data_IF_235566213280
#
_entry.id   IF_235566213280
#
_cell.length_a   1.000
_cell.length_b   1.000
_cell.length_c   1.000
_cell.angle_alpha   90.00
_cell.angle_beta   90.00
_cell.angle_gamma   90.00
#
_symmetry.space_group_name_H-M   'P 1'
#
loop_
_entity.id
_entity.type
_entity.pdbx_description
1 polymer ?
#
# COMPACT_ATOMS: atom_id res chain seq x y z
N UNK A 1 -17.24 2.92 -25.98
CA UNK A 1 -17.49 3.10 -24.99
C UNK A 1 -17.58 4.20 -24.33
N UNK A 2 -17.52 3.99 -23.06
CA UNK A 2 -18.04 5.75 -22.59
C UNK A 2 -16.31 6.05 -22.42
N UNK A 3 -16.16 7.52 -21.93
CA UNK A 3 -14.81 7.86 -21.78
C UNK A 3 -14.27 7.81 -20.27
N UNK A 4 -14.58 7.10 -19.50
CA UNK A 4 -14.84 7.05 -18.11
C UNK A 4 -15.37 5.60 -18.23
N UNK A 5 -14.00 4.59 -17.44
CA UNK A 5 -14.78 3.35 -16.87
C UNK A 5 -14.40 3.39 -15.05
N UNK A 6 -15.62 2.84 -14.60
CA UNK A 6 -15.24 2.26 -13.00
C UNK A 6 -15.36 0.76 -12.76
N UNK A 7 -14.51 0.15 -12.26
CA UNK A 7 -15.00 -1.08 -11.72
C UNK A 7 -14.48 -1.50 -10.60
N UNK A 8 -15.44 -1.89 -9.57
CA UNK A 8 -15.55 -2.66 -8.34
C UNK A 8 -14.49 -3.47 -7.98
N UNK A 9 -13.57 -3.61 -7.45
CA UNK A 9 -11.95 -4.26 -7.10
C UNK A 9 -12.46 -5.35 -6.04
N UNK A 10 -12.66 -4.40 -4.82
CA UNK A 10 -13.32 -5.12 -3.63
C UNK A 10 -14.12 -3.77 -3.09
N UNK A 11 -14.61 -4.13 -1.32
CA UNK A 11 -15.44 -3.30 -1.25
C UNK A 11 -14.40 -2.38 -0.69
N UNK A 12 -14.87 -0.90 -0.67
CA UNK A 12 -13.94 0.43 -0.61
C UNK A 12 -12.88 0.51 -1.76
N UNK A 13 -12.59 -0.41 -2.38
CA UNK A 13 -11.54 -0.33 -3.52
C UNK A 13 -12.02 -0.55 -5.15
N UNK A 14 -11.99 0.88 -5.60
CA UNK A 14 -12.95 0.60 -7.04
C UNK A 14 -11.22 1.38 -8.05
N UNK A 15 -11.43 1.26 -9.38
CA UNK A 15 -10.34 1.02 -10.59
C UNK A 15 -11.59 1.94 -11.26
N UNK A 16 -10.62 3.66 -11.71
CA UNK A 16 -11.51 4.79 -12.55
C UNK A 16 -10.14 4.91 -13.18
N UNK A 17 -10.48 4.38 -14.71
CA UNK A 17 -9.21 4.86 -16.11
C UNK A 17 -9.89 5.72 -16.76
N UNK A 18 -9.47 7.01 -17.26
CA UNK A 18 -9.49 7.46 -18.42
C UNK A 18 -8.55 7.51 -19.57
N UNK A 19 -7.99 6.50 -20.33
CA UNK A 19 -7.34 6.08 -21.23
C UNK A 19 -7.01 7.37 -21.97
N UNK A 20 -7.88 8.11 -22.33
CA UNK A 20 -7.57 8.93 -23.51
C UNK A 20 -6.88 10.36 -22.64
N UNK A 21 -6.50 10.50 -21.39
CA UNK A 21 -5.66 11.65 -20.91
C UNK A 21 -4.44 10.49 -19.71
N UNK A 22 -4.29 9.37 -20.07
CA UNK A 22 -3.31 8.51 -19.54
C UNK A 22 -3.53 8.92 -17.95
N UNK A 23 -5.03 8.45 -17.24
CA UNK A 23 -5.54 8.79 -15.67
C UNK A 23 -5.92 7.40 -15.21
N UNK A 24 -5.55 6.91 -14.23
CA UNK A 24 -5.50 5.54 -13.92
C UNK A 24 -5.43 5.86 -12.51
N UNK A 25 -6.60 5.48 -12.02
CA UNK A 25 -7.12 6.42 -10.48
C UNK A 25 -7.35 4.58 -9.45
N UNK A 26 -6.38 4.75 -8.79
CA UNK A 26 -6.76 3.78 -7.57
C UNK A 26 -7.63 4.51 -6.64
N UNK A 27 -9.31 3.93 -6.45
CA UNK A 27 -10.05 4.44 -5.68
C UNK A 27 -9.88 3.71 -4.37
N UNK A 28 -9.59 4.50 -2.88
CA UNK A 28 -9.48 3.47 -2.00
C UNK A 28 -8.15 2.93 -2.35
N UNK A 29 -7.13 2.70 -0.69
CA UNK A 29 -6.04 2.20 -0.41
C UNK A 29 -5.91 1.66 0.67
N UNK A 30 -6.42 0.41 0.40
CA UNK A 30 -7.22 -0.92 1.43
C UNK A 30 -5.49 -1.92 1.14
N UNK A 31 -5.97 -2.58 2.57
CA UNK A 31 -4.57 -3.95 2.58
C UNK A 31 -4.76 -4.72 1.04
N UNK A 32 -3.20 -5.03 0.85
CA UNK A 32 -3.50 -5.84 -0.27
C UNK A 32 -3.90 -5.32 -1.94
N UNK A 33 -4.15 -4.14 -1.80
CA UNK A 33 -4.67 -3.15 -2.64
C UNK A 33 -4.18 -3.63 -4.17
N UNK A 34 -2.86 -3.25 -4.16
CA UNK A 34 -2.10 -4.35 -5.48
C UNK A 34 -2.28 -5.57 -5.75
N UNK A 35 -2.69 -6.50 -4.95
CA UNK A 35 -2.40 -8.04 -5.02
C UNK A 35 -4.20 -7.60 -5.75
N UNK A 36 -5.54 -6.91 -5.28
CA UNK A 36 -6.05 -7.39 -5.63
C UNK A 36 -6.11 -6.87 -7.33
N UNK A 37 -5.55 -5.84 -8.04
CA UNK A 37 -5.61 -5.27 -8.90
C UNK A 37 -4.80 -6.24 -10.07
N UNK A 38 -3.87 -6.72 -9.89
CA UNK A 38 -2.92 -8.16 -10.31
C UNK A 38 -4.14 -9.06 -10.26
N UNK A 39 -4.93 -9.50 -9.42
CA UNK A 39 -6.16 -10.61 -9.59
C UNK A 39 -6.89 -10.27 -10.77
N UNK A 40 -7.13 -8.68 -10.56
CA UNK A 40 -7.97 -8.34 -11.38
C UNK A 40 -8.05 -8.25 -12.95
N UNK A 41 -6.28 -8.43 -13.51
CA UNK A 41 -5.76 -8.16 -14.94
C UNK A 41 -5.89 -6.83 -15.10
N UNK A 42 -6.06 -5.68 -13.94
CA UNK A 42 -5.84 -4.36 -14.27
C UNK A 42 -3.91 -3.87 -13.74
N UNK A 43 -3.33 -4.37 -13.56
CA UNK A 43 -2.00 -4.44 -13.39
C UNK A 43 -1.23 -5.85 -14.24
N UNK A 44 -0.75 -5.76 -15.76
CA UNK A 44 -0.17 -6.38 -16.35
C UNK A 44 1.42 -6.16 -16.66
N UNK A 45 2.37 -6.93 -17.14
CA UNK A 45 3.67 -6.79 -17.41
C UNK A 45 3.01 -6.49 -19.31
N UNK A 46 4.28 -5.32 -19.44
CA UNK A 46 4.38 -5.16 -20.64
C UNK A 46 5.77 -5.15 -21.28
N UNK A 47 5.74 -5.01 -22.27
CA UNK A 47 7.39 -5.59 -22.88
C UNK A 47 7.83 -4.39 -23.93
N UNK A 48 8.65 -3.37 -23.93
CA UNK A 48 9.13 -2.64 -25.31
C UNK A 48 10.81 -2.41 -25.78
N UNK A 49 10.89 -3.00 -26.70
CA UNK A 49 12.65 -2.62 -26.86
C UNK A 49 13.41 -3.29 -25.82
N UNK A 50 12.99 -4.30 -25.32
CA UNK A 50 13.81 -5.21 -24.30
C UNK A 50 13.45 -5.12 -23.01
N UNK A 51 12.83 -3.77 -22.66
CA UNK A 51 12.51 -2.98 -20.80
C UNK A 51 11.20 -4.04 -20.79
N UNK A 52 10.78 -4.44 -19.60
CA UNK A 52 10.14 -4.86 -19.20
C UNK A 52 9.60 -3.77 -17.64
N UNK A 53 8.26 -3.68 -17.97
CA UNK A 53 7.38 -3.24 -16.45
C UNK A 53 5.96 -3.79 -16.34
N UNK A 54 5.28 -2.62 -15.58
CA UNK A 54 3.98 -2.64 -15.44
C UNK A 54 3.00 -1.73 -15.85
N UNK A 55 1.79 -2.04 -16.43
CA UNK A 55 0.67 -1.14 -15.93
C UNK A 55 0.27 -1.04 -14.52
N UNK A 56 -0.93 -0.12 -14.66
CA UNK A 56 -1.35 0.20 -13.02
C UNK A 56 -1.93 1.47 -13.00
N UNK A 57 -2.33 1.84 -11.84
CA UNK A 57 -2.94 2.87 -10.90
C UNK A 57 -1.44 4.16 -11.68
N UNK A 58 -2.02 5.19 -11.69
CA UNK A 58 -1.03 6.51 -11.60
C UNK A 58 -1.44 7.44 -10.48
N UNK A 59 -2.42 7.41 -9.95
CA UNK A 59 -3.25 8.27 -9.11
C UNK A 59 -3.76 7.25 -7.80
N UNK A 60 -3.75 8.00 -6.79
CA UNK A 60 -4.80 6.67 -5.82
C UNK A 60 -5.32 8.10 -4.95
N UNK A 61 -6.50 7.95 -4.89
CA UNK A 61 -7.65 8.56 -4.48
C UNK A 61 -8.22 8.17 -2.94
N UNK A 62 -7.22 8.54 -2.22
CA UNK A 62 -7.36 8.09 -0.28
C UNK A 62 -8.57 8.26 -0.20
N UNK A 63 -9.32 7.47 1.13
CA UNK A 63 -10.45 7.54 2.07
C UNK A 63 -9.65 8.97 2.77
N UNK A 64 -10.95 9.50 3.24
CA UNK A 64 -11.23 10.90 4.05
C UNK A 64 -11.15 9.82 5.76
N UNK A 65 -11.16 8.58 6.01
CA UNK A 65 -11.09 8.24 6.87
C UNK A 65 -10.49 7.17 6.95
N UNK A 66 -9.24 6.95 8.29
CA UNK A 66 -8.19 6.41 8.15
C UNK A 66 -8.90 5.21 8.50
N UNK A 67 -9.41 4.31 9.31
CA UNK A 67 -9.60 3.56 10.11
C UNK A 67 -11.41 2.95 9.84
N UNK A 68 -11.36 1.89 8.92
CA UNK A 68 -13.02 1.67 8.84
C UNK A 68 -13.75 0.22 9.04
N UNK A 69 -14.28 -0.26 10.15
CA UNK A 69 -14.70 -1.86 10.14
C UNK A 69 -13.34 -3.11 11.30
N UNK A 70 -12.31 -1.40 11.95
CA UNK A 70 -11.22 -2.35 12.46
C UNK A 70 -10.27 -2.40 11.48
N UNK A 71 -10.06 -2.12 10.04
CA UNK A 71 -8.89 -2.18 9.31
C UNK A 71 -8.93 -0.59 8.56
N UNK A 72 -7.39 -0.75 8.55
CA UNK A 72 -7.12 0.36 7.98
C UNK A 72 -6.97 1.14 6.15
N UNK A 73 -7.57 2.08 6.01
CA UNK A 73 -8.41 2.35 4.18
C UNK A 73 -7.45 3.07 3.72
N UNK A 74 -6.25 3.94 4.18
CA UNK A 74 -5.18 4.17 3.40
C UNK A 74 -4.05 3.80 3.81
N UNK A 75 -3.16 2.44 2.82
CA UNK A 75 -1.88 2.23 3.24
C UNK A 75 -1.25 2.55 1.36
N UNK A 76 -0.61 3.63 1.19
CA UNK A 76 -0.21 3.74 0.01
C UNK A 76 1.25 3.23 -0.68
N UNK A 77 1.92 2.86 0.22
CA UNK A 77 3.36 2.45 -0.06
C UNK A 77 3.19 1.88 -1.05
N UNK A 78 2.82 0.30 -0.71
CA UNK A 78 3.23 -0.79 -1.94
C UNK A 78 2.24 -0.45 -3.48
N UNK A 79 1.19 0.62 -3.03
CA UNK A 79 1.13 1.26 -4.42
C UNK A 79 2.08 2.27 -4.85
N UNK A 80 2.72 3.12 -4.38
CA UNK A 80 3.34 4.19 -4.80
C UNK A 80 4.57 3.70 -5.33
N UNK A 81 5.15 2.33 -5.00
CA UNK A 81 6.33 1.88 -5.20
C UNK A 81 6.01 0.73 -6.36
N UNK A 82 4.99 0.57 -6.36
CA UNK A 82 4.42 0.13 -7.95
C UNK A 82 4.78 1.22 -8.76
N UNK A 83 3.87 1.97 -8.63
CA UNK A 83 3.88 3.39 -9.72
C UNK A 83 5.90 3.56 -9.88
N UNK A 84 6.61 3.49 -9.07
CA UNK A 84 7.99 4.15 -9.29
C UNK A 84 8.46 3.30 -9.43
N UNK A 85 8.91 1.99 -9.39
CA UNK A 85 9.85 0.65 -9.85
C UNK A 85 9.28 -0.14 -10.32
N UNK A 86 8.16 -0.44 -10.43
CA UNK A 86 7.32 -1.88 -11.33
C UNK A 86 6.78 -1.03 -12.74
N UNK A 87 6.46 0.22 -12.34
CA UNK A 87 5.74 0.77 -13.62
C UNK A 87 6.93 1.59 -14.33
N UNK A 88 8.39 2.23 -13.62
CA UNK A 88 8.88 2.85 -13.72
C UNK A 88 8.65 4.18 -14.07
N UNK A 89 8.00 5.04 -13.42
CA UNK A 89 8.13 6.07 -13.49
C UNK A 89 8.98 6.88 -12.77
N UNK A 90 10.01 6.38 -11.46
CA UNK A 90 10.80 7.15 -10.68
C UNK A 90 12.09 6.46 -11.44
N UNK A 91 12.38 5.49 -12.42
CA UNK A 91 13.41 5.31 -12.77
C UNK A 91 14.12 5.95 -14.00
N UNK A 92 15.28 7.02 -13.65
CA UNK A 92 15.76 7.60 -14.61
C UNK A 92 16.08 6.55 -15.98
N UNK A 93 15.90 7.38 -17.80
CA UNK A 93 16.24 6.73 -18.59
C UNK A 93 14.92 5.64 -18.74
N UNK A 94 14.73 5.15 -18.37
CA UNK A 94 13.20 4.39 -18.54
C UNK A 94 12.35 4.36 -19.28
N UNK A 95 11.72 3.93 -19.97
CA UNK A 95 10.45 4.81 -21.37
C UNK A 95 9.15 4.74 -20.41
N UNK A 96 9.24 4.13 -19.60
CA UNK A 96 7.90 4.92 -18.82
C UNK A 96 7.93 6.07 -17.79
N UNK A 97 9.51 6.75 -17.39
CA UNK A 97 9.33 7.96 -16.90
C UNK A 97 9.48 8.85 -17.91
N UNK A 98 8.10 9.44 -18.02
CA UNK A 98 7.86 10.75 -18.87
C UNK A 98 8.09 11.94 -17.93
N UNK A 99 8.46 11.73 -16.52
CA UNK A 99 8.66 13.18 -15.87
C UNK A 99 7.25 13.41 -15.03
N UNK A 100 6.09 12.39 -15.67
CA UNK A 100 5.12 12.50 -14.49
C UNK A 100 5.10 12.09 -12.96
N UNK A 101 4.90 12.38 -11.98
CA UNK A 101 4.90 11.85 -10.35
C UNK A 101 3.87 11.26 -10.41
N UNK A 102 3.73 9.64 -9.58
CA UNK A 102 2.36 9.22 -9.40
C UNK A 102 1.56 10.25 -8.30
N UNK A 103 0.67 10.37 -8.01
CA UNK A 103 -0.62 11.71 -7.70
C UNK A 103 -1.61 10.89 -6.34
N UNK A 104 -1.08 11.66 -5.02
CA UNK A 104 -1.92 11.19 -4.20
C UNK A 104 -3.24 12.91 -4.03
N UNK A 105 -4.60 12.13 -4.12
CA UNK A 105 -5.63 12.84 -4.24
C UNK A 105 -6.36 12.45 -2.94
N UNK A 106 -6.66 13.49 -2.09
CA UNK A 106 -7.65 13.11 -0.94
C UNK A 106 -7.64 14.49 0.25
N UNK A 107 -7.76 14.52 1.09
CA UNK A 107 -7.95 15.54 2.55
C UNK A 107 -6.81 15.52 2.63
N UNK A 108 -6.33 16.91 3.35
CA UNK A 108 -4.97 17.10 3.86
C UNK A 108 -4.06 16.13 4.63
N UNK A 109 -5.00 15.84 5.56
CA UNK A 109 -4.63 14.82 6.86
C UNK A 109 -4.02 13.81 6.66
N UNK A 110 -4.81 13.21 5.49
CA UNK A 110 -4.79 11.90 5.01
C UNK A 110 -3.44 11.80 3.54
N UNK A 111 -3.30 13.23 3.13
CA UNK A 111 -2.28 12.94 2.42
C UNK A 111 -1.10 13.33 3.53
N UNK A 112 -0.82 14.30 4.56
CA UNK A 112 0.34 14.59 5.11
C UNK A 112 0.54 12.70 5.74
N UNK A 113 -0.35 12.35 6.32
CA UNK A 113 -0.06 11.16 7.10
C UNK A 113 0.20 10.20 5.85
N UNK A 114 -0.12 9.64 5.10
CA UNK A 114 0.59 8.54 3.72
C UNK A 114 1.75 9.32 3.64
N UNK A 115 2.50 10.71 3.34
CA UNK A 115 3.76 11.28 3.15
C UNK A 115 5.07 10.74 3.80
N UNK A 116 3.73 10.71 5.28
CA UNK A 116 5.08 10.69 6.45
C UNK A 116 5.58 8.85 6.28
N UNK A 117 4.06 8.49 6.04
CA UNK A 117 4.01 6.88 6.47
C UNK A 117 5.22 6.92 5.47
N UNK A 118 5.15 7.33 3.94
CA UNK A 118 5.81 6.58 2.99
C UNK A 118 7.20 7.05 3.02
N UNK A 119 7.49 8.22 3.30
CA UNK A 119 9.05 8.43 3.97
C UNK A 119 9.56 7.87 4.86
N UNK A 120 8.36 7.30 6.19
CA UNK A 120 9.52 6.55 6.94
C UNK A 120 9.50 5.02 6.73
N UNK A 121 8.67 4.17 5.66
CA UNK A 121 8.88 3.18 5.31
C UNK A 121 10.13 3.22 4.57
N UNK A 122 10.26 4.09 3.33
CA UNK A 122 11.36 4.08 2.63
C UNK A 122 12.43 4.56 3.13
N UNK A 123 12.56 4.75 4.35
CA UNK A 123 13.89 5.58 4.67
C UNK A 123 14.14 4.94 6.32
N UNK A 124 13.36 4.56 7.31
CA UNK A 124 13.68 4.31 8.46
C UNK A 124 13.96 5.11 9.17
N UNK A 125 14.73 4.98 9.85
CA UNK A 125 15.67 5.89 10.59
C UNK A 125 16.29 6.64 9.65
N UNK A 126 16.24 8.12 10.18
CA UNK A 126 16.61 9.09 9.24
C UNK A 126 17.95 10.32 9.47
N UNK A 127 18.41 10.04 10.85
CA UNK A 127 19.34 10.55 11.35
C UNK A 127 20.46 10.38 11.86
N UNK A 128 21.56 10.32 12.34
CA UNK A 128 22.68 9.56 12.84
C UNK A 128 22.58 9.78 14.37
N UNK A 129 21.25 11.02 15.04
CA UNK A 129 21.14 10.81 15.87
C UNK A 129 19.88 9.78 16.40
N UNK A 130 18.78 9.34 15.36
CA UNK A 130 17.78 8.32 15.61
C UNK A 130 18.50 6.93 15.29
N UNK A 131 19.52 7.00 14.78
CA UNK A 131 20.65 5.37 14.88
C UNK A 131 21.05 5.79 16.22
N UNK A 132 21.71 6.36 16.77
CA UNK A 132 22.16 6.37 18.23
C UNK A 132 21.52 6.20 19.32
N UNK A 133 20.24 7.04 19.19
CA UNK A 133 18.66 6.44 20.41
C UNK A 133 18.29 5.10 20.08
N UNK A 134 18.06 4.40 18.88
CA UNK A 134 18.10 3.44 18.69
C UNK A 134 18.83 2.27 19.28
N UNK A 135 19.90 2.86 19.79
CA UNK A 135 20.89 1.86 21.05
C UNK A 135 22.04 1.09 20.40
N UNK A 136 22.48 2.12 18.94
CA UNK A 136 23.52 1.59 18.22
C UNK A 136 25.21 2.31 18.45
N UNK A 137 25.95 1.54 18.49
CA UNK A 137 26.93 2.50 18.75
C UNK A 137 27.60 3.07 17.78
N UNK A 138 28.17 4.49 18.14
CA UNK A 138 28.54 5.43 17.31
C UNK A 138 29.48 4.63 16.26
N UNK A 139 30.14 3.35 15.99
CA UNK A 139 30.74 2.87 14.93
C UNK A 139 29.76 2.35 14.07
N UNK A 140 28.60 1.35 15.05
CA UNK A 140 27.68 0.74 14.03
C UNK A 140 26.88 1.90 13.49
N UNK A 141 26.80 3.06 13.95
CA UNK A 141 25.79 3.79 13.38
C UNK A 141 26.23 4.79 12.52
N UNK A 142 27.32 4.81 12.42
CA UNK A 142 28.38 5.56 10.84
C UNK A 142 28.27 4.87 10.00
N UNK A 143 28.54 2.63 10.45
CA UNK A 143 28.56 2.08 9.10
C UNK A 143 26.71 2.03 8.33
N UNK A 144 26.18 1.64 9.09
CA UNK A 144 24.76 1.95 8.50
C UNK A 144 24.29 3.32 7.81
N UNK A 145 24.43 4.21 8.64
CA UNK A 145 24.15 5.67 8.11
C UNK A 145 24.95 5.48 6.76
N UNK A 146 26.04 5.15 6.30
CA UNK A 146 26.90 5.08 5.20
C UNK A 146 26.34 4.14 4.47
N UNK A 147 26.06 2.83 4.53
CA UNK A 147 24.80 2.26 3.49
C UNK A 147 23.65 2.64 3.26
N UNK A 148 23.06 3.43 4.05
CA UNK A 148 21.82 4.23 3.95
C UNK A 148 22.22 5.10 2.77
N UNK A 149 22.97 6.35 2.85
CA UNK A 149 23.26 7.18 2.35
C UNK A 149 23.81 6.72 0.92
N UNK A 150 24.48 5.42 0.48
CA UNK A 150 24.74 4.89 -1.00
C UNK A 150 23.39 4.73 -1.24
N UNK A 151 22.50 3.92 -0.88
CA UNK A 151 21.41 3.67 -1.11
C UNK A 151 20.16 4.63 -1.66
N UNK A 152 20.46 5.84 -1.05
CA UNK A 152 19.87 6.86 -0.52
C UNK A 152 20.61 8.03 -2.41
N UNK A 153 21.26 7.66 -2.62
CA UNK A 153 22.20 8.24 -3.72
C UNK A 153 22.65 9.68 -3.11
N UNK A 154 23.36 9.32 -1.96
CA UNK A 154 23.89 10.74 -1.36
C UNK A 154 22.81 11.82 -0.21
N UNK A 155 21.42 11.07 -0.65
CA UNK A 155 20.32 12.20 -0.39
C UNK A 155 19.35 11.49 0.14
N UNK A 156 18.60 11.36 1.38
CA UNK A 156 16.93 11.42 1.52
C UNK A 156 16.65 12.36 1.03
N UNK A 157 15.59 11.84 0.32
CA UNK A 157 14.58 12.73 -0.03
C UNK A 157 13.60 13.07 0.74
N UNK A 158 12.31 13.97 0.93
CA UNK A 158 11.05 13.95 0.90
C UNK A 158 10.37 13.41 -0.11
N UNK A 159 9.25 12.89 0.32
CA UNK A 159 8.48 12.29 -0.49
C UNK A 159 7.26 12.92 -1.43
N UNK A 160 7.44 14.30 -1.09
CA UNK A 160 7.07 15.28 -1.95
C UNK A 160 7.55 15.45 -3.55
N UNK A 161 9.11 15.18 -3.24
CA UNK A 161 10.38 15.09 -4.24
C UNK A 161 9.41 13.91 -5.50
N UNK A 162 9.06 13.19 -4.61
CA UNK A 162 8.29 11.74 -5.42
C UNK A 162 7.24 11.86 -5.55
N UNK A 163 6.70 12.43 -5.12
CA UNK A 163 5.09 12.45 -5.27
C UNK A 163 4.52 13.93 -5.22
N UNK A 164 3.04 13.62 -6.49
CA UNK A 164 2.66 15.01 -6.44
C UNK A 164 1.53 14.68 -5.83
N UNK A 165 0.41 16.27 -4.76
CA UNK A 165 -0.52 15.83 -4.61
C UNK A 165 -1.98 17.03 -4.65
N UNK A 166 -3.40 16.34 -5.13
CA UNK A 166 -4.30 17.17 -4.79
C UNK A 166 -5.12 17.17 -3.28
N UNK A 167 -4.91 18.06 -2.99
CA UNK A 167 -5.71 18.21 -1.71
C UNK A 167 -7.47 19.02 -1.99
N UNK A 168 -8.23 17.48 -1.60
CA UNK A 168 -9.50 18.05 -1.90
C UNK A 168 -10.44 18.88 -0.79
N UNK A 169 -11.23 19.73 -1.14
CA UNK A 169 -12.01 20.44 -0.18
C UNK A 169 -13.61 20.11 -0.44
N UNK A 170 -13.90 20.95 -0.78
CA UNK A 170 -15.74 20.78 -0.92
C UNK A 170 -16.08 21.84 -2.51
N UNK A 171 -15.22 22.07 -2.82
CA UNK A 171 -14.76 22.84 -4.56
C UNK A 171 -14.65 21.13 -5.39
N UNK A 172 -15.01 21.61 -6.44
CA UNK A 172 -14.12 20.64 -7.69
C UNK A 172 -13.15 21.26 -7.90
N UNK A 173 -12.27 19.74 -7.72
CA UNK A 173 -10.89 20.46 -8.19
C UNK A 173 -10.55 19.95 -10.11
N UNK A 174 -9.56 20.26 -10.41
CA UNK A 174 -9.59 19.44 -11.55
C UNK A 174 -7.97 18.83 -10.97
N UNK A 175 -8.03 17.61 -11.85
CA UNK A 175 -6.68 16.59 -11.92
C UNK A 175 -5.88 16.73 -12.99
N UNK A 176 -6.31 16.91 -13.81
CA UNK A 176 -5.51 17.24 -15.25
C UNK A 176 -6.54 17.11 -16.43
N UNK A 177 -5.85 17.48 -17.36
CA UNK A 177 -6.53 17.37 -18.67
C UNK A 177 -8.02 17.23 -19.34
N UNK A 178 -8.54 18.76 -18.36
CA UNK A 178 -9.81 18.71 -18.06
C UNK A 178 -11.09 17.72 -17.00
N UNK A 179 -10.18 16.79 -16.69
CA UNK A 179 -10.47 15.88 -15.87
C UNK A 179 -11.02 16.04 -14.52
N UNK A 180 -11.63 16.31 -13.65
CA UNK A 180 -12.22 17.11 -12.45
C UNK A 180 -12.89 16.16 -11.22
N UNK A 181 -12.61 16.36 -9.96
CA UNK A 181 -12.98 15.12 -8.75
C UNK A 181 -13.85 16.65 -8.11
N UNK A 182 -14.89 16.25 -7.40
CA UNK A 182 -15.56 16.71 -6.41
C UNK A 182 -15.74 15.89 -5.20
N UNK A 183 -15.48 16.24 -4.20
CA UNK A 183 -16.13 15.15 -3.13
C UNK A 183 -17.40 15.65 -2.09
N UNK A 184 -18.32 15.36 -3.02
CA UNK A 184 -19.94 15.13 -2.75
C UNK A 184 -20.50 14.79 -1.14
N UNK A 185 -19.85 14.02 -0.41
CA UNK A 185 -19.71 14.07 1.22
C UNK A 185 -18.39 13.04 1.43
N UNK A 186 -18.69 12.90 2.81
CA UNK A 186 -17.65 11.40 3.27
C UNK A 186 -17.04 10.27 2.53
N UNK A 187 -16.21 10.43 2.01
CA UNK A 187 -15.86 9.05 1.38
C UNK A 187 -16.64 9.07 0.21
N UNK A 188 -17.30 10.06 -0.52
CA UNK A 188 -17.97 10.14 -1.72
C UNK A 188 -17.82 11.11 -2.49
N UNK A 189 -17.21 10.61 -3.64
CA UNK A 189 -16.99 11.28 -4.48
C UNK A 189 -16.88 11.26 -6.16
N UNK A 190 -17.69 12.20 -7.01
CA UNK A 190 -17.74 12.52 -8.34
C UNK A 190 -16.74 12.80 -9.15
N UNK A 191 -15.97 11.83 -10.01
CA UNK A 191 -14.76 12.53 -11.24
C UNK A 191 -15.75 12.58 -12.40
N UNK A 192 -15.54 13.82 -12.91
CA UNK A 192 -16.15 14.41 -14.56
C UNK A 192 -15.22 14.48 -15.56
N UNK A 193 -15.28 13.64 -16.83
CA UNK A 193 -14.64 14.01 -17.93
C UNK A 193 -15.60 14.54 -19.21
N UNK A 194 -15.77 15.10 -20.19
CA UNK A 194 -16.23 15.80 -21.16
C UNK A 194 -17.49 15.38 -21.28
N UNK A 195 -18.40 15.63 -20.02
CA UNK A 195 -19.59 15.91 -19.76
C UNK A 195 -19.95 14.26 -19.52
N UNK A 196 -18.89 12.97 -19.33
CA UNK A 196 -19.17 11.95 -18.65
C UNK A 196 -18.73 12.40 -16.93
N UNK A 197 -19.37 11.51 -16.18
CA UNK A 197 -19.55 11.21 -14.59
C UNK A 197 -19.49 9.91 -14.22
N UNK A 198 -18.70 9.81 -13.10
CA UNK A 198 -18.87 8.50 -12.31
C UNK A 198 -18.79 9.32 -10.42
N UNK A 199 -19.92 8.54 -9.90
CA UNK A 199 -19.76 8.52 -8.47
C UNK A 199 -18.68 7.27 -7.43
N UNK A 200 -17.50 7.40 -7.08
CA UNK A 200 -17.19 6.12 -6.13
C UNK A 200 -17.44 7.01 -4.56
N UNK A 201 -17.66 5.39 -3.73
CA UNK A 201 -18.20 5.16 -2.56
C UNK A 201 -16.95 4.57 -1.92
N UNK A 202 -16.09 4.93 -0.90
CA UNK A 202 -14.90 4.49 -0.18
C UNK A 202 -15.76 3.95 1.39
N UNK A 203 -17.09 3.95 0.92
CA UNK A 203 -17.56 3.65 2.39
C UNK A 203 -17.56 2.02 2.81
N UNK A 204 -17.00 1.65 3.62
CA UNK A 204 -17.38 0.02 4.03
C UNK A 204 -18.57 0.10 5.09
N UNK A 205 -19.27 -1.39 4.60
CA UNK A 205 -20.44 -1.47 5.76
C UNK A 205 -19.86 -2.75 6.47
N UNK A 206 -19.64 -1.95 7.96
CA UNK A 206 -19.36 -2.50 9.29
C UNK A 206 -19.19 -4.38 9.13
N UNK A 207 -20.04 -5.12 8.29
CA UNK A 207 -20.11 -6.49 7.95
C UNK A 207 -19.57 -6.69 6.40
N UNK A 208 -18.80 -6.15 6.24
CA UNK A 208 -17.81 -6.49 4.65
C UNK A 208 -16.19 -6.01 5.42
N UNK A 209 -15.74 -6.70 4.79
CA UNK A 209 -14.09 -7.18 5.64
C UNK A 209 -13.51 -7.00 3.48
N UNK A 210 -12.58 -6.77 3.63
CA UNK A 210 -11.44 -6.98 2.41
C UNK A 210 -11.27 -8.32 2.65
N UNK A 211 -11.53 -9.35 1.38
CA UNK A 211 -11.47 -10.54 1.35
C UNK A 211 -10.04 -10.36 0.97
N UNK A 212 -8.98 -11.69 1.27
CA UNK A 212 -7.87 -11.94 1.23
C UNK A 212 -7.61 -11.96 -0.40
N UNK A 213 -6.28 -11.42 -0.79
CA UNK A 213 -6.07 -11.95 -2.58
C UNK A 213 -5.72 -13.27 -2.39
N UNK A 214 -5.71 -14.75 -1.65
CA UNK A 214 -4.82 -15.60 -1.81
C UNK A 214 -5.88 -16.41 -0.80
N UNK A 215 -5.91 -18.05 -1.13
CA UNK A 215 -7.03 -18.73 -0.65
C UNK A 215 -6.36 -19.45 0.49
N UNK A 216 -6.22 -19.80 2.12
CA UNK A 216 -5.46 -20.51 2.99
C UNK A 216 -6.36 -21.81 2.92
N UNK A 217 -5.20 -22.80 3.05
CA UNK A 217 -5.95 -24.02 4.06
C UNK A 217 -6.05 -24.08 5.26
N UNK A 218 -6.56 -25.09 5.69
CA UNK A 218 -6.61 -25.52 7.39
C UNK A 218 -5.89 -26.27 7.92
N UNK A 219 -4.58 -25.41 8.81
CA UNK A 219 -3.50 -26.60 9.15
C UNK A 219 -3.56 -26.06 10.85
N UNK A 220 -3.43 -27.00 11.33
CA UNK A 220 -3.72 -27.44 12.51
C UNK A 220 -2.40 -27.45 13.53
N UNK A 221 -2.11 -26.13 14.17
CA UNK A 221 -0.40 -26.46 14.63
C UNK A 221 -0.57 -26.67 16.03
N UNK A 222 0.88 -27.50 16.05
CA UNK A 222 0.82 -27.79 17.93
C UNK A 222 1.21 -26.87 18.57
N UNK A 223 0.65 -26.85 19.70
CA UNK A 223 1.42 -26.38 20.68
C UNK A 223 2.23 -26.80 21.84
N UNK A 224 3.58 -26.80 20.91
CA UNK A 224 4.81 -27.31 21.43
C UNK A 224 5.57 -26.68 22.23
N UNK A 225 6.45 -27.46 22.59
CA UNK A 225 7.14 -26.17 23.60
C UNK A 225 8.59 -25.45 22.94
N UNK A 226 8.88 -25.55 21.52
CA UNK A 226 9.33 -24.54 20.63
C UNK A 226 8.77 -24.66 19.56
N UNK A 227 8.33 -24.17 18.71
CA UNK A 227 8.03 -24.11 17.28
C UNK A 227 8.00 -22.90 16.61
N UNK A 228 8.25 -23.02 15.72
CA UNK A 228 8.59 -21.68 14.42
C UNK A 228 7.69 -22.26 13.25
N UNK A 229 6.34 -21.78 12.60
CA UNK A 229 5.62 -21.35 11.72
C UNK A 229 5.81 -20.85 11.09
N UNK A 230 6.12 -20.66 9.63
CA UNK A 230 5.88 -19.46 8.52
C UNK A 230 4.57 -19.54 8.64
N UNK A 231 3.87 -18.10 8.44
CA UNK A 231 2.62 -18.27 7.99
C UNK A 231 2.59 -16.96 6.65
N UNK A 232 3.92 -16.62 6.28
CA UNK A 232 3.39 -15.86 4.79
C UNK A 232 5.01 -16.03 4.49
N UNK A 233 5.00 -15.62 2.97
CA UNK A 233 6.42 -15.85 2.50
C UNK A 233 6.27 -15.08 1.32
N UNK A 234 4.88 -14.10 1.40
CA UNK A 234 4.96 -13.17 -0.31
C UNK A 234 5.51 -12.04 0.42
N UNK A 235 5.36 -11.03 -0.79
CA UNK A 235 5.35 -9.41 -0.17
C UNK A 235 4.14 -8.84 -0.47
N UNK A 236 4.29 -7.63 -0.48
CA UNK A 236 3.11 -6.79 -0.92
C UNK A 236 1.93 -6.94 -2.22
N UNK A 237 3.24 -7.59 -2.89
CA UNK A 237 2.65 -7.59 -4.69
C UNK A 237 2.70 -9.41 -4.98
N UNK A 238 2.90 -10.28 -4.13
CA UNK A 238 2.66 -11.87 -4.62
C UNK A 238 0.92 -12.35 -4.09
N UNK A 239 0.67 -12.26 -5.17
CA UNK A 239 -0.81 -12.25 -5.31
C UNK A 239 -1.08 -13.98 -4.79
N UNK A 240 -0.18 -14.61 -4.73
CA UNK A 240 -0.45 -16.09 -3.78
C UNK A 240 -0.23 -16.81 -2.49
N UNK A 241 0.21 -15.73 -2.18
CA UNK A 241 1.13 -15.92 -0.68
C UNK A 241 0.44 -15.21 0.51
N UNK A 242 0.30 -14.94 1.71
CA UNK A 242 0.24 -14.13 2.70
C UNK A 242 1.79 -13.19 2.40
N UNK A 243 2.10 -12.48 3.17
CA UNK A 243 3.15 -11.59 3.05
C UNK A 243 4.09 -12.31 4.16
N UNK A 244 5.34 -11.56 3.94
CA UNK A 244 5.84 -12.31 5.54
C UNK A 244 5.52 -12.31 6.86
N UNK A 245 5.85 -13.52 7.05
CA UNK A 245 5.02 -13.26 8.62
C UNK A 245 5.79 -14.91 9.19
N UNK A 246 5.92 -14.77 10.42
CA UNK A 246 6.28 -16.26 11.22
C UNK A 246 5.38 -15.89 12.77
N UNK A 247 5.36 -17.06 13.13
CA UNK A 247 4.26 -17.50 14.21
C UNK A 247 5.53 -18.37 15.46
N UNK A 248 5.59 -17.92 16.42
CA UNK A 248 6.74 -18.21 17.30
C UNK A 248 5.58 -19.24 18.26
N UNK A 249 5.90 -20.27 18.67
CA UNK A 249 5.29 -21.42 20.22
C UNK A 249 6.00 -21.53 21.19
N UNK A 250 6.06 -20.97 21.75
CA UNK A 250 7.47 -21.20 23.18
C UNK A 250 6.54 -21.41 24.34
N UNK A 251 6.52 -22.84 25.09
CA UNK A 251 5.47 -23.22 25.73
C UNK A 251 4.41 -23.01 26.14
N UNK A 252 3.61 -23.52 24.73
CA UNK A 252 2.39 -23.19 24.50
C UNK A 252 1.83 -22.08 24.22
N UNK A 253 2.71 -21.07 24.64
CA UNK A 253 2.47 -19.67 24.37
C UNK A 253 3.08 -19.44 22.99
N UNK A 254 1.70 -18.28 22.18
CA UNK A 254 1.91 -17.97 20.57
C UNK A 254 2.15 -16.50 20.67
N UNK A 255 3.71 -16.02 19.79
CA UNK A 255 3.83 -14.92 19.99
C UNK A 255 3.83 -14.95 17.93
N UNK A 256 3.58 -13.52 17.66
CA UNK A 256 3.99 -13.08 16.26
C UNK A 256 5.02 -12.65 15.78
N UNK A 257 5.75 -12.82 14.73
CA UNK A 257 6.73 -11.97 14.16
C UNK A 257 6.43 -11.38 13.08
N UNK A 258 5.70 -10.01 13.39
CA UNK A 258 5.11 -9.35 11.78
C UNK A 258 3.53 -9.37 12.01
N UNK A 259 2.76 -8.89 11.34
CA UNK A 259 1.11 -8.75 11.38
C UNK A 259 0.88 -8.38 9.94
N UNK A 260 1.17 -8.56 9.26
CA UNK A 260 1.00 -7.91 8.12
C UNK A 260 -0.78 -7.91 7.75
N UNK A 261 -0.79 -7.76 6.09
CA UNK A 261 -2.03 -8.11 5.63
C UNK A 261 -3.15 -8.81 6.33
N UNK A 262 -4.33 -9.07 6.35
CA UNK A 262 -5.26 -9.95 6.31
C UNK A 262 -4.57 -11.18 7.33
N UNK A 263 -3.84 -10.91 8.70
CA UNK A 263 -3.57 -11.77 9.62
C UNK A 263 -4.33 -12.11 10.24
N UNK A 264 -5.58 -11.93 10.91
CA UNK A 264 -6.58 -12.65 10.72
C UNK A 264 -6.89 -13.60 10.15
N UNK A 265 -7.15 -13.75 9.07
CA UNK A 265 -7.54 -15.01 8.22
C UNK A 265 -6.34 -15.74 7.89
N UNK A 266 -5.65 -15.32 8.32
CA UNK A 266 -3.87 -16.53 8.35
C UNK A 266 -3.93 -17.06 9.58
N UNK A 267 -4.32 -16.62 11.09
CA UNK A 267 -4.52 -17.27 12.57
C UNK A 267 -5.91 -18.43 11.93
N UNK A 268 -6.94 -17.79 12.16
CA UNK A 268 -7.70 -18.73 11.70
C UNK A 268 -7.70 -20.24 10.86
N UNK A 269 -6.59 -19.57 9.93
CA UNK A 269 -6.42 -20.79 8.78
C UNK A 269 -5.76 -21.86 9.52
N UNK A 270 -4.53 -21.26 10.49
CA UNK A 270 -3.66 -22.12 11.56
C UNK A 270 -4.24 -22.50 12.55
N UNK A 271 -5.80 -22.33 12.75
CA UNK A 271 -6.48 -23.12 13.88
C UNK A 271 -6.12 -22.14 15.27
N UNK A 272 -5.79 -20.51 15.04
CA UNK A 272 -5.40 -20.15 16.43
C UNK A 272 -6.47 -18.99 16.29
N UNK A 273 -6.72 -19.05 17.41
CA UNK A 273 -7.59 -17.51 18.18
C UNK A 273 -6.90 -16.39 18.59
N UNK A 274 -7.27 -15.20 17.78
CA UNK A 274 -6.57 -13.94 17.91
C UNK A 274 -6.39 -13.94 19.76
N UNK A 275 -7.26 -14.48 20.36
CA UNK A 275 -6.91 -14.36 22.05
C UNK A 275 -6.08 -14.98 22.69
N UNK A 276 -5.22 -16.12 21.83
CA UNK A 276 -4.41 -16.84 21.97
C UNK A 276 -2.73 -16.03 21.84
N UNK A 277 -2.50 -14.55 21.08
CA UNK A 277 -1.69 -13.90 20.72
C UNK A 277 -0.96 -13.63 22.45
N UNK A 278 -0.25 -14.16 22.61
CA UNK A 278 0.52 -13.32 24.11
C UNK A 278 1.64 -12.39 24.24
N UNK A 279 2.18 -11.99 22.36
CA UNK A 279 2.95 -10.73 21.72
C UNK A 279 3.00 -10.63 20.24
N UNK A 280 3.52 -9.54 20.14
CA UNK A 280 3.62 -9.25 18.27
C UNK A 280 5.17 -8.30 18.87
N UNK A 281 6.19 -8.82 17.66
CA UNK A 281 7.47 -8.07 16.68
C UNK A 281 7.23 -7.76 16.05
N UNK A 282 7.84 -6.62 15.83
CA UNK A 282 7.52 -5.73 14.32
C UNK A 282 9.28 -5.84 13.96
N UNK A 283 9.13 -6.12 12.83
CA UNK A 283 10.53 -6.14 12.44
C UNK A 283 10.94 -4.85 11.33
N UNK A 284 10.23 -4.35 11.14
CA UNK A 284 9.82 -2.87 10.36
C UNK A 284 9.05 -2.03 9.97
N UNK A 285 8.52 -0.76 9.76
CA UNK A 285 7.45 -0.22 8.97
C UNK A 285 6.92 0.20 7.53
N UNK A 286 7.03 -1.36 7.08
CA UNK A 286 6.42 -1.46 5.95
C UNK A 286 4.78 -2.28 5.72
N UNK A 287 3.96 -1.80 4.76
CA UNK A 287 2.25 -1.68 5.98
C UNK A 287 2.27 -3.56 5.42
N UNK A 288 3.17 -4.50 4.43
CA UNK A 288 3.32 -5.83 4.05
C UNK A 288 3.68 -6.66 5.56
N UNK A 289 3.83 -5.82 6.60
CA UNK A 289 4.67 -6.50 8.12
C UNK A 289 3.50 -6.05 9.31
N UNK A 290 2.56 -5.12 9.27
CA UNK A 290 2.16 -4.25 10.33
C UNK A 290 0.94 -4.37 9.92
N UNK A 291 -0.29 -3.86 9.25
CA UNK A 291 -1.15 -3.46 8.80
C UNK A 291 -2.38 -4.39 8.86
N UNK A 292 -2.53 -5.90 9.39
CA UNK A 292 -3.38 -6.46 9.85
C UNK A 292 -3.54 -6.50 11.36
#
# INVERSE_FOLDING_TARGET
MGRITKILIAPGLYWVAIPEADLYIQCGCVEDSIKHLIRCGLITPLEKQGISWETGPNTILLSDIMLQGGHFSNLAEFPVLQMLYRQGMGIPGHPNNTGRKPLLIGNSRQIQAQLEYIYRGNYGLISMDELLEAGLSREEAELVWNLKMEFAYGKIKRTDQLLDSIILRDQEVEIRDNIYIRRDDINQFTISYMGEMVSVDLNIPVYKRYPAPYPLGFHDIKREYFGVVHSGQGDGWDINRPCMASIIVYQGKIYLVDAGPNIAYCLIALGIGINEIEGIFHTHCHDDHFAG
#
